data_IF_074441705867
#
_entry.id   IF_074441705867
#
_cell.length_a   1.000
_cell.length_b   1.000
_cell.length_c   1.000
_cell.angle_alpha   90.00
_cell.angle_beta   90.00
_cell.angle_gamma   90.00
#
_symmetry.space_group_name_H-M   'P 1'
#
loop_
_entity.id
_entity.type
_entity.pdbx_description
1 polymer ?
#
# COMPACT_ATOMS: atom_id res chain seq x y z
N UNK A 1 8.49 -3.41 -34.74
CA UNK A 1 10.33 -3.64 -35.48
C UNK A 1 11.09 -3.47 -34.27
N UNK A 2 12.04 -3.91 -34.14
CA UNK A 2 13.13 -4.07 -33.33
C UNK A 2 13.87 -2.74 -33.49
N UNK A 3 14.72 -2.16 -32.22
CA UNK A 3 14.87 -0.51 -32.57
C UNK A 3 16.40 -0.89 -32.96
N UNK A 4 17.06 -0.27 -33.80
CA UNK A 4 18.55 -0.49 -34.36
C UNK A 4 19.69 -0.87 -32.99
N UNK A 5 20.48 -1.76 -33.21
CA UNK A 5 21.79 -1.60 -32.16
C UNK A 5 22.21 -0.44 -31.69
N UNK A 6 22.27 -0.42 -30.37
CA UNK A 6 23.15 0.21 -29.18
C UNK A 6 21.74 1.30 -29.23
N UNK A 7 20.08 1.04 -29.10
CA UNK A 7 19.36 2.01 -29.00
C UNK A 7 18.23 0.75 -28.65
N UNK A 8 17.49 1.22 -27.07
CA UNK A 8 16.59 0.92 -26.53
C UNK A 8 14.97 1.25 -26.90
N UNK A 9 15.00 2.85 -27.76
CA UNK A 9 13.85 3.09 -28.74
C UNK A 9 14.50 4.20 -29.48
N UNK A 10 13.86 3.73 -30.41
CA UNK A 10 14.47 4.76 -31.92
C UNK A 10 13.25 4.62 -32.78
N UNK A 11 12.98 6.05 -32.74
CA UNK A 11 11.63 6.67 -33.65
C UNK A 11 12.60 7.95 -34.37
N UNK A 12 11.59 8.75 -35.26
CA UNK A 12 12.32 10.37 -35.79
C UNK A 12 12.00 11.58 -34.39
N UNK A 13 11.12 11.39 -33.75
CA UNK A 13 11.60 12.16 -32.49
C UNK A 13 11.95 11.57 -31.18
N UNK A 14 12.47 10.45 -31.46
CA UNK A 14 12.87 9.92 -29.89
C UNK A 14 14.22 8.92 -29.84
N UNK A 15 15.38 8.95 -29.61
CA UNK A 15 16.12 7.53 -29.62
C UNK A 15 16.97 7.84 -28.16
N UNK A 16 16.43 6.23 -27.83
CA UNK A 16 16.93 6.48 -26.41
C UNK A 16 18.14 5.17 -26.63
N UNK A 17 19.17 5.27 -25.97
CA UNK A 17 20.45 4.52 -25.96
C UNK A 17 20.28 3.30 -25.48
N UNK A 18 20.41 2.34 -25.63
CA UNK A 18 20.62 1.08 -24.67
C UNK A 18 22.18 1.30 -24.63
N UNK A 19 22.07 1.29 -22.88
CA UNK A 19 23.14 1.28 -22.13
C UNK A 19 23.85 0.37 -21.72
N UNK A 20 25.19 0.15 -21.53
CA UNK A 20 25.57 -1.33 -20.17
C UNK A 20 25.02 -1.18 -18.78
N UNK A 21 24.50 -1.71 -18.61
CA UNK A 21 23.58 -1.28 -16.87
C UNK A 21 25.42 -1.51 -16.14
N UNK A 22 26.29 -2.38 -16.45
CA UNK A 22 27.54 -2.90 -15.55
C UNK A 22 28.67 -1.63 -16.25
N UNK A 23 28.70 -0.78 -17.15
CA UNK A 23 29.73 0.34 -16.86
C UNK A 23 30.81 0.46 -16.01
N UNK A 24 31.74 0.27 -16.14
CA UNK A 24 32.77 0.39 -14.65
C UNK A 24 32.67 1.88 -14.18
N UNK A 25 32.36 3.37 -14.63
CA UNK A 25 32.16 4.31 -14.37
C UNK A 25 30.82 4.63 -13.55
N UNK A 26 29.72 3.91 -14.11
CA UNK A 26 28.84 3.74 -13.03
C UNK A 26 28.52 2.66 -12.12
N UNK A 27 29.44 1.74 -11.85
CA UNK A 27 29.30 0.80 -11.32
C UNK A 27 30.24 1.07 -10.25
N UNK A 28 31.23 1.91 -10.00
CA UNK A 28 32.20 2.58 -8.65
C UNK A 28 31.17 3.67 -7.89
N UNK A 29 30.11 4.13 -8.39
CA UNK A 29 29.10 4.86 -7.48
C UNK A 29 27.70 3.83 -6.96
N UNK A 30 27.76 2.27 -7.57
CA UNK A 30 26.94 1.08 -6.76
C UNK A 30 27.68 0.70 -5.48
N UNK A 31 26.57 0.87 -4.65
CA UNK A 31 26.89 0.10 -3.28
C UNK A 31 25.48 -0.60 -3.17
N UNK A 32 25.71 -2.23 -3.15
CA UNK A 32 25.03 -3.30 -2.70
C UNK A 32 24.38 -3.13 -1.50
N UNK A 33 23.06 -2.61 -1.26
CA UNK A 33 22.50 -2.87 0.78
C UNK A 33 22.67 -3.97 0.42
N UNK A 34 22.92 -4.67 1.84
CA UNK A 34 22.92 -5.92 2.98
C UNK A 34 21.86 -6.08 3.22
N UNK A 35 20.70 -7.58 2.90
CA UNK A 35 19.52 -7.47 3.56
C UNK A 35 19.68 -7.45 5.06
N UNK A 36 19.10 -6.92 5.45
CA UNK A 36 18.51 -7.35 7.23
C UNK A 36 17.46 -8.00 6.98
N UNK A 37 17.54 -9.39 7.60
CA UNK A 37 16.12 -10.32 7.66
C UNK A 37 15.95 -9.42 9.13
N UNK A 38 14.33 -9.84 9.13
CA UNK A 38 13.29 -9.77 9.84
C UNK A 38 13.53 -10.86 10.99
N UNK A 39 12.95 -11.15 12.12
CA UNK A 39 13.20 -11.73 13.06
C UNK A 39 13.25 -12.91 12.56
N UNK A 40 13.44 -14.10 13.57
CA UNK A 40 13.11 -15.43 13.50
C UNK A 40 12.07 -16.26 14.09
N UNK A 41 11.67 -15.10 14.94
CA UNK A 41 10.08 -15.66 15.84
C UNK A 41 9.10 -15.43 15.09
N UNK A 42 8.11 -16.38 14.62
CA UNK A 42 6.87 -16.52 13.95
C UNK A 42 5.97 -15.39 14.82
N UNK A 43 5.17 -14.84 14.08
CA UNK A 43 4.35 -14.02 14.81
C UNK A 43 3.30 -14.09 16.07
N UNK A 44 3.15 -14.09 17.19
CA UNK A 44 2.61 -14.36 18.17
C UNK A 44 0.73 -14.09 18.18
N UNK A 45 0.64 -13.42 16.93
CA UNK A 45 -0.77 -13.25 16.95
C UNK A 45 -1.07 -13.55 15.29
N UNK A 46 -2.30 -13.68 14.78
CA UNK A 46 -2.76 -13.70 13.75
C UNK A 46 -4.46 -13.61 13.57
N UNK A 47 -4.64 -13.24 12.46
CA UNK A 47 -5.74 -12.65 12.08
C UNK A 47 -6.31 -13.89 10.92
N UNK A 48 -8.06 -14.04 11.03
CA UNK A 48 -8.66 -15.25 9.69
C UNK A 48 -9.42 -14.41 9.80
N UNK A 49 -10.06 -14.48 8.82
CA UNK A 49 -11.31 -14.22 8.02
C UNK A 49 -12.64 -15.10 8.11
N UNK A 50 -13.45 -14.62 9.59
CA UNK A 50 -14.83 -16.26 9.04
C UNK A 50 -15.43 -15.54 8.08
N UNK A 51 -16.22 -16.75 7.30
CA UNK A 51 -17.01 -15.78 6.23
C UNK A 51 -18.65 -16.34 6.83
N UNK A 52 -18.41 -17.58 7.87
CA UNK A 52 -19.86 -17.47 8.11
C UNK A 52 -20.25 -16.24 9.00
N UNK A 53 -19.61 -15.90 10.00
CA UNK A 53 -19.78 -15.14 10.81
C UNK A 53 -19.33 -13.54 10.41
N UNK A 54 -18.89 -13.23 9.10
CA UNK A 54 -18.29 -12.00 8.36
C UNK A 54 -17.39 -11.15 9.15
N UNK A 55 -16.76 -11.73 10.42
CA UNK A 55 -16.00 -11.33 11.17
C UNK A 55 -14.19 -11.61 11.13
N UNK A 56 -13.54 -10.80 11.58
CA UNK A 56 -12.45 -11.38 11.35
C UNK A 56 -12.12 -12.04 13.12
N UNK A 57 -11.50 -13.16 13.64
CA UNK A 57 -11.08 -13.73 14.32
C UNK A 57 -9.58 -13.54 14.61
N UNK A 58 -9.16 -12.58 15.41
CA UNK A 58 -7.77 -12.67 16.21
C UNK A 58 -7.66 -13.66 17.49
N UNK A 59 -6.19 -14.38 16.99
CA UNK A 59 -5.84 -15.03 18.03
C UNK A 59 -4.73 -15.27 18.48
N UNK A 60 -4.27 -15.69 19.58
CA UNK A 60 -2.77 -15.82 19.82
C UNK A 60 -2.24 -17.45 19.68
N UNK A 61 -1.21 -17.77 18.64
CA UNK A 61 -0.79 -18.57 18.55
C UNK A 61 0.28 -19.37 19.98
N UNK A 62 -0.64 -20.31 20.49
CA UNK A 62 -0.17 -20.68 21.71
C UNK A 62 0.78 -21.40 21.67
N UNK A 63 1.22 -22.08 20.07
CA UNK A 63 2.73 -22.75 20.37
C UNK A 63 3.94 -21.77 19.88
N UNK A 64 3.56 -20.04 20.00
CA UNK A 64 4.52 -18.81 20.29
C UNK A 64 4.35 -18.44 21.49
N UNK A 65 3.78 -18.63 22.17
CA UNK A 65 3.72 -18.36 23.82
C UNK A 65 5.18 -18.29 23.94
N UNK A 66 6.06 -19.65 24.55
CA UNK A 66 7.51 -19.60 24.81
C UNK A 66 8.70 -19.05 23.91
N UNK A 67 8.36 -18.51 22.96
CA UNK A 67 9.45 -17.63 21.89
C UNK A 67 8.94 -16.08 22.75
N UNK A 68 8.32 -15.71 23.64
CA UNK A 68 7.61 -14.60 23.80
C UNK A 68 7.62 -14.49 25.34
N UNK A 69 7.84 -15.49 26.34
CA UNK A 69 7.60 -15.36 27.73
C UNK A 69 7.95 -16.81 28.03
N UNK A 70 9.11 -16.81 29.03
CA UNK A 70 9.52 -17.80 29.34
C UNK A 70 8.40 -18.51 30.37
N UNK A 71 7.80 -17.48 31.14
CA UNK A 71 6.77 -18.04 32.02
C UNK A 71 5.69 -19.40 31.44
N UNK A 72 5.10 -19.03 30.55
CA UNK A 72 4.25 -19.36 29.59
C UNK A 72 2.78 -18.39 29.84
N UNK A 73 3.39 -17.28 30.62
CA UNK A 73 2.06 -16.36 30.92
C UNK A 73 2.12 -15.30 29.99
N UNK A 74 0.76 -15.04 29.49
CA UNK A 74 1.13 -13.88 28.69
C UNK A 74 -0.13 -13.00 28.37
N UNK A 75 -0.50 -11.89 28.96
CA UNK A 75 -1.80 -11.02 28.17
C UNK A 75 -1.51 -10.19 27.63
N UNK A 76 -2.32 -10.41 26.17
CA UNK A 76 -2.64 -9.75 25.44
C UNK A 76 -4.15 -8.61 25.55
N UNK A 77 -3.60 -7.46 24.66
CA UNK A 77 -4.61 -6.68 24.30
C UNK A 77 -4.76 -6.07 23.30
N UNK A 78 -6.00 -5.60 22.50
CA UNK A 78 -5.42 -4.86 21.32
C UNK A 78 -6.74 -3.39 21.28
N UNK A 79 -6.04 -2.45 20.52
CA UNK A 79 -6.66 -0.97 19.97
C UNK A 79 -7.12 -1.09 18.57
N UNK A 80 -8.34 -0.89 18.62
CA UNK A 80 -8.56 -0.33 17.22
C UNK A 80 -7.92 1.02 16.91
N UNK A 81 -7.26 1.22 15.42
CA UNK A 81 -6.82 2.72 14.95
C UNK A 81 -7.95 3.31 13.85
N UNK A 82 -7.93 4.28 14.11
CA UNK A 82 -9.13 5.07 13.70
C UNK A 82 -8.55 6.23 13.36
N UNK A 83 -8.68 6.92 12.02
CA UNK A 83 -8.40 8.11 11.52
C UNK A 83 -9.27 9.41 12.44
N UNK A 84 -8.78 10.19 12.41
CA UNK A 84 -8.88 11.15 13.80
C UNK A 84 -8.80 12.62 13.21
N UNK A 85 -8.06 12.78 11.66
CA UNK A 85 -7.66 13.95 11.22
C UNK A 85 -8.71 14.83 10.95
N UNK A 86 -9.09 16.23 11.45
CA UNK A 86 -9.73 17.09 10.70
C UNK A 86 -8.63 18.02 10.02
N UNK A 87 -9.76 19.28 9.75
CA UNK A 87 -8.98 20.55 8.69
C UNK A 87 -7.81 19.72 7.49
N UNK A 88 -6.79 21.02 7.56
CA UNK A 88 -5.42 20.99 6.77
C UNK A 88 -4.48 19.63 7.57
N UNK A 89 -4.83 18.62 8.70
CA UNK A 89 -4.46 17.19 9.82
C UNK A 89 -5.36 16.54 9.00
N UNK A 90 -6.39 16.25 8.31
CA UNK A 90 -7.80 15.35 8.10
C UNK A 90 -6.83 14.17 7.83
N UNK A 91 -5.80 14.10 7.04
CA UNK A 91 -4.77 12.43 6.53
C UNK A 91 -3.83 12.14 7.41
N UNK A 92 -3.48 13.24 8.21
CA UNK A 92 -2.53 13.12 9.33
C UNK A 92 -2.23 12.33 10.65
N UNK A 93 -3.19 11.93 11.17
CA UNK A 93 -3.71 11.95 12.41
C UNK A 93 -4.63 10.75 12.71
N UNK A 94 -4.36 10.11 13.68
CA UNK A 94 -4.76 8.91 14.20
C UNK A 94 -5.01 8.78 15.43
N UNK A 95 -6.12 7.81 15.91
CA UNK A 95 -6.71 7.87 17.39
C UNK A 95 -6.62 6.17 18.00
N UNK A 96 -6.11 6.01 19.06
CA UNK A 96 -6.18 4.80 19.04
C UNK A 96 -7.76 4.18 20.15
N UNK A 97 -8.04 2.88 20.06
CA UNK A 97 -9.29 2.85 21.20
C UNK A 97 -8.46 2.63 22.71
N UNK A 98 -9.56 2.21 23.51
CA UNK A 98 -8.80 1.96 24.71
C UNK A 98 -8.68 0.20 24.41
N UNK A 99 -7.52 -0.41 25.25
CA UNK A 99 -6.61 -1.64 25.24
C UNK A 99 -7.80 -2.30 25.70
N UNK A 100 -8.56 -3.27 24.70
CA UNK A 100 -9.21 -4.18 24.89
C UNK A 100 -8.60 -5.77 25.53
N UNK A 101 -8.75 -6.38 26.91
CA UNK A 101 -7.86 -7.63 26.63
C UNK A 101 -8.62 -8.54 25.90
N UNK A 102 -7.58 -10.00 25.79
CA UNK A 102 -8.26 -11.07 25.21
C UNK A 102 -7.79 -12.17 25.55
N UNK A 103 -7.79 -13.36 25.76
CA UNK A 103 -7.06 -14.48 25.96
C UNK A 103 -6.85 -15.31 25.13
N UNK A 104 -7.20 -15.83 24.49
CA UNK A 104 -7.04 -17.30 23.20
C UNK A 104 -7.41 -16.78 21.81
N UNK A 105 -8.90 -15.99 21.81
CA UNK A 105 -9.62 -15.43 20.63
C UNK A 105 -10.39 -14.16 21.01
N UNK A 106 -10.70 -13.87 20.26
CA UNK A 106 -11.88 -12.44 19.75
C UNK A 106 -11.93 -12.26 18.72
N UNK A 107 -13.74 -12.11 18.41
CA UNK A 107 -14.13 -11.77 17.25
C UNK A 107 -14.04 -9.73 17.34
N UNK A 108 -13.42 -9.42 16.02
CA UNK A 108 -13.21 -8.04 15.80
C UNK A 108 -14.59 -7.85 15.12
N UNK A 109 -14.91 -6.81 15.55
CA UNK A 109 -16.39 -6.07 14.90
C UNK A 109 -15.88 -5.77 13.56
N UNK A 110 -16.77 -5.79 12.50
CA UNK A 110 -16.63 -5.38 11.35
C UNK A 110 -16.62 -3.84 11.17
N UNK A 111 -16.86 -3.04 11.63
CA UNK A 111 -16.52 -1.42 11.83
C UNK A 111 -14.81 -1.18 11.72
N UNK A 112 -13.87 -1.94 12.42
CA UNK A 112 -12.68 -2.05 12.83
C UNK A 112 -11.91 -2.16 11.47
N UNK A 113 -11.25 -1.34 11.25
CA UNK A 113 -10.47 -1.49 9.89
C UNK A 113 -8.62 -1.93 10.39
N UNK A 114 -8.46 -1.75 11.28
CA UNK A 114 -7.34 -1.92 11.59
C UNK A 114 -7.15 -2.18 12.89
N UNK A 115 -6.18 -2.45 13.55
CA UNK A 115 -5.76 -3.20 14.78
C UNK A 115 -4.36 -2.94 15.42
N UNK A 116 -3.86 -2.29 16.10
CA UNK A 116 -2.54 -2.83 16.94
C UNK A 116 -2.88 -3.64 18.55
N UNK A 117 -1.69 -4.46 18.19
CA UNK A 117 -1.70 -5.92 19.46
C UNK A 117 -0.62 -5.88 20.34
N UNK A 118 -0.70 -5.09 21.42
CA UNK A 118 0.39 -5.68 22.35
C UNK A 118 0.21 -6.39 22.88
N UNK A 119 1.43 -7.42 23.75
CA UNK A 119 1.02 -8.65 24.76
C UNK A 119 2.95 -7.76 25.62
N UNK A 120 2.21 -8.41 27.03
CA UNK A 120 3.02 -7.94 28.56
C UNK A 120 3.20 -9.15 29.02
N UNK A 121 4.25 -9.88 29.61
CA UNK A 121 4.62 -10.95 30.07
C UNK A 121 5.62 -10.47 31.52
N UNK A 122 5.29 -10.79 32.53
CA UNK A 122 6.16 -10.10 34.09
C UNK A 122 5.89 -8.60 34.06
N UNK A 123 5.06 -8.06 33.45
CA UNK A 123 4.26 -6.16 33.69
C UNK A 123 5.57 -5.77 32.41
N UNK A 124 6.57 -6.46 31.33
CA UNK A 124 7.27 -5.81 30.03
C UNK A 124 6.36 -6.29 29.35
N UNK A 125 6.35 -5.32 28.05
CA UNK A 125 6.32 -5.73 26.70
C UNK A 125 7.15 -6.05 25.77
N UNK A 126 6.50 -7.71 25.41
CA UNK A 126 6.93 -8.65 24.52
C UNK A 126 6.80 -8.54 23.30
N UNK A 127 5.66 -8.05 23.02
CA UNK A 127 5.19 -8.00 21.61
C UNK A 127 4.53 -7.03 21.01
N UNK A 128 4.45 -6.73 20.26
CA UNK A 128 4.13 -5.34 19.49
C UNK A 128 3.69 -6.05 18.04
N UNK A 129 2.44 -5.71 17.46
CA UNK A 129 2.21 -6.00 15.74
C UNK A 129 0.72 -5.37 15.51
N UNK A 130 0.90 -5.20 14.21
CA UNK A 130 -0.46 -4.42 14.05
C UNK A 130 -0.98 -5.34 12.71
N UNK A 131 -2.40 -5.16 12.65
CA UNK A 131 -3.02 -6.25 11.66
C UNK A 131 -4.03 -5.06 10.83
N UNK A 132 -3.62 -4.82 9.75
CA UNK A 132 -4.83 -4.15 8.63
C UNK A 132 -5.89 -5.13 8.19
N UNK A 133 -7.30 -4.85 8.11
CA UNK A 133 -7.97 -5.57 8.15
C UNK A 133 -9.40 -5.56 6.99
N UNK A 134 -9.38 -6.01 6.15
CA UNK A 134 -9.81 -5.90 4.79
C UNK A 134 -11.64 -6.28 5.26
N UNK A 135 -12.26 -5.69 5.71
CA UNK A 135 -13.35 -6.10 5.96
C UNK A 135 -15.02 -6.33 5.07
N UNK A 136 -15.70 -7.07 5.13
CA UNK A 136 -16.68 -6.38 3.76
C UNK A 136 -17.71 -5.53 4.78
N UNK A 137 -17.27 -4.22 3.72
CA UNK A 137 -18.14 -3.01 4.19
C UNK A 137 -19.52 -2.93 3.28
N UNK A 138 -20.46 -2.77 3.85
CA UNK A 138 -22.49 -2.81 3.40
C UNK A 138 -21.95 -1.71 1.92
N UNK A 139 -21.70 -0.37 1.96
CA UNK A 139 -21.51 0.08 0.84
C UNK A 139 -21.16 -0.83 -0.21
N UNK A 140 -19.79 -1.45 -0.52
CA UNK A 140 -18.98 -2.26 -1.15
C UNK A 140 -19.83 -3.35 -1.46
N UNK A 141 -20.55 -3.89 -0.43
CA UNK A 141 -21.41 -5.28 -1.36
C UNK A 141 -22.90 -4.94 -1.92
N UNK A 142 -23.38 -3.76 -1.59
CA UNK A 142 -24.53 -3.12 -2.01
C UNK A 142 -24.03 -2.91 -3.52
N UNK A 143 -23.30 -2.23 -3.95
CA UNK A 143 -22.39 -2.02 -4.95
C UNK A 143 -22.11 -2.56 -6.64
N UNK A 144 -21.21 -3.88 -5.58
CA UNK A 144 -21.18 -5.13 -6.13
C UNK A 144 -22.42 -6.09 -6.61
N UNK A 145 -23.93 -6.31 -5.81
CA UNK A 145 -24.79 -6.83 -5.71
C UNK A 145 -25.08 -5.70 -7.04
N UNK A 146 -25.67 -4.29 -7.90
CA UNK A 146 -26.29 -3.71 -8.46
C UNK A 146 -25.38 -4.28 -9.97
N UNK A 147 -23.91 -3.94 -10.05
CA UNK A 147 -23.14 -4.48 -10.63
C UNK A 147 -23.28 -5.84 -11.05
N UNK A 148 -23.09 -6.68 -10.32
CA UNK A 148 -23.17 -8.26 -10.65
C UNK A 148 -24.88 -7.97 -11.33
N UNK A 149 -25.97 -7.42 -11.20
CA UNK A 149 -26.93 -7.36 -11.68
C UNK A 149 -27.27 -7.06 -13.37
N UNK A 150 -26.50 -5.42 -13.01
CA UNK A 150 -25.90 -4.42 -14.61
C UNK A 150 -25.39 -5.69 -15.47
N UNK A 151 -24.58 -6.16 -15.19
CA UNK A 151 -23.31 -7.51 -15.92
C UNK A 151 -24.45 -8.27 -16.19
N UNK A 152 -24.95 -9.23 -15.71
CA UNK A 152 -26.25 -10.01 -15.74
C UNK A 152 -26.94 -9.64 -17.29
N UNK A 153 -27.44 -8.43 -16.88
CA UNK A 153 -28.65 -8.26 -17.84
C UNK A 153 -28.01 -7.59 -19.26
N UNK A 154 -26.83 -7.01 -19.37
CA UNK A 154 -25.73 -6.39 -20.34
C UNK A 154 -25.17 -8.28 -21.32
N UNK A 155 -25.42 -9.50 -20.84
CA UNK A 155 -24.70 -10.08 -20.71
C UNK A 155 -22.84 -10.22 -20.84
N UNK A 156 -22.54 -9.00 -20.01
CA UNK A 156 -21.65 -8.58 -19.37
C UNK A 156 -20.58 -9.97 -18.49
N UNK A 157 -18.70 -10.06 -18.85
CA UNK A 157 -18.33 -10.45 -18.16
C UNK A 157 -17.81 -10.19 -16.91
N UNK A 158 -17.47 -10.51 -15.79
CA UNK A 158 -16.98 -9.44 -14.63
C UNK A 158 -15.58 -9.32 -15.23
N UNK A 159 -15.29 -7.75 -15.02
CA UNK A 159 -13.83 -7.51 -15.45
C UNK A 159 -12.73 -8.18 -14.55
N UNK A 160 -11.61 -7.94 -15.26
CA UNK A 160 -10.10 -8.69 -14.41
C UNK A 160 -10.50 -7.62 -12.96
N UNK A 161 -9.35 -8.10 -11.99
CA UNK A 161 -9.19 -7.15 -11.33
C UNK A 161 -7.59 -6.62 -11.72
N UNK A 162 -7.37 -5.26 -11.02
CA UNK A 162 -6.17 -4.77 -11.26
C UNK A 162 -5.38 -4.22 -10.47
N UNK A 163 -3.73 -4.70 -10.17
CA UNK A 163 -3.19 -4.41 -9.12
C UNK A 163 -1.97 -3.75 -9.37
N UNK A 164 -1.37 -2.25 -8.92
CA UNK A 164 -0.58 -1.50 -9.49
C UNK A 164 0.55 -1.64 -8.32
N UNK A 165 1.37 -1.84 -8.49
CA UNK A 165 2.53 -1.79 -7.84
C UNK A 165 3.71 -0.72 -7.69
N UNK A 166 3.98 0.28 -7.30
CA UNK A 166 5.15 1.03 -7.25
C UNK A 166 6.34 1.14 -6.44
N UNK A 167 7.13 0.93 -6.86
CA UNK A 167 8.63 0.92 -6.44
C UNK A 167 9.68 2.04 -6.31
N UNK A 168 9.33 3.20 -5.20
CA UNK A 168 9.57 4.46 -5.08
C UNK A 168 11.48 4.44 -5.44
N UNK A 169 11.92 5.26 -6.21
CA UNK A 169 13.30 5.88 -6.54
C UNK A 169 13.92 4.36 -6.97
N UNK A 170 13.35 4.03 -8.23
CA UNK A 170 13.99 3.16 -8.97
C UNK A 170 14.22 3.26 -10.23
N UNK A 171 15.19 3.52 -11.31
CA UNK A 171 15.30 3.25 -12.88
C UNK A 171 15.34 1.84 -13.33
N UNK A 172 14.62 1.81 -14.71
CA UNK A 172 15.26 0.07 -15.31
C UNK A 172 16.58 -0.40 -14.75
N UNK A 173 18.21 0.61 -15.49
CA UNK A 173 18.72 0.30 -14.96
C UNK A 173 19.31 -0.10 -13.37
N UNK A 174 18.50 0.26 -12.44
CA UNK A 174 19.06 0.21 -11.43
C UNK A 174 18.43 -0.62 -10.75
N UNK A 175 17.26 -1.97 -10.99
CA UNK A 175 16.48 -2.53 -10.98
C UNK A 175 17.31 -3.58 -11.10
N UNK A 176 17.99 -3.44 -12.52
CA UNK A 176 18.96 -4.84 -12.94
C UNK A 176 19.56 -4.97 -12.32
N UNK A 177 20.18 -3.89 -11.60
CA UNK A 177 21.89 -4.16 -10.71
C UNK A 177 20.92 -4.46 -9.28
N UNK A 178 20.08 -3.88 -8.56
CA UNK A 178 19.86 -3.92 -7.17
C UNK A 178 19.00 -4.85 -7.20
N UNK A 179 18.32 -5.28 -8.17
CA UNK A 179 17.18 -6.46 -7.95
C UNK A 179 17.20 -7.58 -9.11
N UNK A 180 18.59 -8.29 -9.16
CA UNK A 180 18.76 -8.86 -10.59
C UNK A 180 17.51 -10.18 -10.48
N UNK A 181 17.60 -10.96 -9.67
CA UNK A 181 16.63 -11.06 -9.13
C UNK A 181 15.57 -11.57 -9.65
N UNK A 182 14.34 -10.39 -9.38
CA UNK A 182 13.41 -9.71 -9.53
C UNK A 182 13.45 -9.18 -11.12
N UNK A 183 14.36 -8.59 -11.79
CA UNK A 183 14.89 -8.63 -13.11
C UNK A 183 14.23 -9.89 -14.43
N UNK A 184 15.22 -10.75 -14.04
CA UNK A 184 15.49 -12.23 -14.86
C UNK A 184 14.04 -12.69 -14.27
N UNK A 185 13.31 -12.49 -13.32
CA UNK A 185 12.25 -13.21 -13.17
C UNK A 185 10.92 -12.32 -14.38
N UNK A 186 11.53 -11.10 -14.44
CA UNK A 186 10.26 -10.34 -15.06
C UNK A 186 10.69 -10.73 -16.77
N UNK A 187 11.54 -10.87 -17.28
CA UNK A 187 11.90 -11.12 -18.30
C UNK A 187 11.56 -12.58 -18.68
N UNK A 188 11.87 -13.90 -17.62
CA UNK A 188 11.09 -15.61 -17.29
C UNK A 188 10.06 -15.30 -18.08
N UNK A 189 9.09 -14.73 -17.49
CA UNK A 189 7.57 -14.94 -17.57
C UNK A 189 6.42 -13.76 -18.08
N UNK A 190 6.98 -13.58 -19.34
CA UNK A 190 6.66 -12.64 -20.14
C UNK A 190 5.50 -11.64 -19.63
N UNK A 191 6.52 -11.16 -19.10
CA UNK A 191 6.05 -9.20 -18.79
C UNK A 191 6.24 -8.60 -20.09
N UNK A 192 5.64 -7.95 -20.30
CA UNK A 192 5.52 -6.66 -21.27
C UNK A 192 5.85 -5.38 -20.56
N UNK A 193 7.40 -5.25 -20.87
CA UNK A 193 8.40 -3.82 -20.92
C UNK A 193 7.91 -2.83 -21.91
N UNK A 194 7.50 -1.99 -20.83
CA UNK A 194 7.23 -0.22 -21.88
C UNK A 194 8.78 -0.06 -21.82
N UNK A 195 9.58 -0.44 -22.96
CA UNK A 195 10.83 0.23 -23.16
C UNK A 195 10.71 1.90 -23.60
N UNK A 196 11.32 2.54 -23.15
CA UNK A 196 11.26 4.34 -23.35
C UNK A 196 10.56 4.37 -22.04
N UNK A 197 9.47 4.16 -21.37
CA UNK A 197 8.16 4.63 -20.73
C UNK A 197 9.62 5.15 -19.48
N UNK A 198 9.08 6.50 -19.46
CA UNK A 198 9.64 7.47 -18.74
C UNK A 198 8.74 8.68 -17.54
N UNK A 199 9.62 8.89 -16.41
CA UNK A 199 8.70 9.98 -15.33
C UNK A 199 8.60 11.27 -15.92
N UNK A 200 7.94 11.64 -15.84
CA UNK A 200 7.89 13.22 -16.27
C UNK A 200 8.25 14.51 -15.73
N UNK A 201 8.68 13.76 -14.21
CA UNK A 201 9.00 14.99 -13.64
C UNK A 201 9.77 14.14 -12.36
N UNK A 202 10.45 15.01 -11.77
CA UNK A 202 11.41 14.44 -10.75
C UNK A 202 11.08 13.57 -9.18
N UNK A 203 9.86 14.01 -8.30
CA UNK A 203 9.19 13.51 -7.54
C UNK A 203 7.95 12.53 -7.75
N UNK A 204 7.90 11.74 -7.16
CA UNK A 204 6.70 10.59 -6.90
C UNK A 204 5.60 11.62 -7.34
N UNK A 205 4.85 12.74 -6.59
CA UNK A 205 3.79 12.95 -6.44
C UNK A 205 3.21 13.86 -8.24
N UNK A 206 4.19 14.17 -8.83
CA UNK A 206 3.72 14.81 -10.11
C UNK A 206 3.81 13.51 -11.45
N UNK A 207 4.77 12.87 -10.74
CA UNK A 207 5.00 11.13 -11.93
C UNK A 207 3.49 10.12 -11.54
N UNK A 208 2.78 10.09 -10.35
CA UNK A 208 2.06 9.75 -9.83
C UNK A 208 0.57 10.01 -10.49
N UNK A 209 0.61 11.46 -9.96
CA UNK A 209 -0.71 11.89 -11.06
C UNK A 209 -0.33 11.94 -12.62
N UNK A 210 0.53 12.14 -12.96
CA UNK A 210 0.15 11.60 -14.64
C UNK A 210 0.11 9.91 -14.88
N UNK A 211 0.03 8.83 -13.98
CA UNK A 211 -0.64 8.12 -13.89
C UNK A 211 -2.06 7.83 -13.73
N UNK A 212 -2.31 8.27 -12.38
CA UNK A 212 -3.23 8.58 -12.12
C UNK A 212 -4.88 9.29 -12.49
N UNK A 213 -4.27 10.49 -13.10
CA UNK A 213 -5.09 11.35 -13.01
C UNK A 213 -5.10 12.10 -14.47
N UNK A 214 -4.29 11.61 -15.23
CA UNK A 214 -3.24 11.85 -16.34
C UNK A 214 -3.05 13.44 -16.58
N UNK A 215 -2.50 14.19 -15.15
CA UNK A 215 -2.31 15.19 -15.11
C UNK A 215 -0.55 15.43 -15.19
N UNK A 216 0.05 16.64 -15.55
CA UNK A 216 1.48 17.09 -15.57
C UNK A 216 1.32 17.97 -13.99
N UNK A 217 2.21 17.67 -13.90
CA UNK A 217 2.41 18.85 -12.53
C UNK A 217 1.74 20.36 -12.87
N UNK A 218 1.75 21.31 -13.86
CA UNK A 218 1.24 22.31 -14.30
C UNK A 218 -0.30 22.18 -14.23
N UNK A 219 -1.23 20.96 -14.97
CA UNK A 219 -2.52 20.71 -14.31
C UNK A 219 -2.93 20.39 -13.13
N UNK A 220 -2.10 19.39 -12.59
CA UNK A 220 -2.05 19.30 -11.01
C UNK A 220 -2.55 20.18 -10.39
N UNK A 221 -1.18 21.06 -10.15
CA UNK A 221 -1.49 22.68 -9.01
C UNK A 221 -2.83 23.32 -9.57
N UNK A 222 -3.68 23.43 -10.71
CA UNK A 222 -4.29 23.94 -11.56
C UNK A 222 -5.68 23.53 -10.68
N UNK A 223 -5.99 22.19 -11.52
CA UNK A 223 -6.95 21.31 -11.21
C UNK A 223 -7.47 20.99 -9.93
N UNK A 224 -6.22 20.85 -9.17
CA UNK A 224 -6.36 19.81 -7.85
C UNK A 224 -5.33 20.59 -6.96
N UNK A 225 -5.44 21.46 -6.55
CA UNK A 225 -4.43 22.43 -5.85
C UNK A 225 -3.92 21.22 -4.89
N UNK A 226 -2.62 20.60 -4.38
CA UNK A 226 -2.74 19.79 -3.32
C UNK A 226 -2.49 19.94 -1.67
N UNK A 227 -2.01 21.69 -1.74
CA UNK A 227 -1.59 22.50 -0.42
C UNK A 227 -2.83 23.24 -0.54
N UNK A 228 -4.64 22.77 -1.29
CA UNK A 228 -5.82 23.41 -0.86
C UNK A 228 -6.48 22.42 -0.40
N UNK A 229 -7.02 22.42 0.96
CA UNK A 229 -7.84 21.88 1.58
C UNK A 229 -9.06 21.30 0.85
N UNK A 230 -9.23 19.58 0.73
CA UNK A 230 -10.44 19.09 -0.06
C UNK A 230 -10.00 19.03 -1.96
N UNK A 231 -9.21 19.94 -2.53
CA UNK A 231 -8.96 19.88 -3.14
C UNK A 231 -8.41 18.50 -4.17
N UNK A 232 -7.55 17.62 -3.53
CA UNK A 232 -6.98 16.53 -3.83
C UNK A 232 -8.50 15.21 -3.95
N UNK A 233 -9.53 15.24 -2.42
CA UNK A 233 -10.60 14.54 -3.33
C UNK A 233 -11.28 14.85 -4.21
N UNK A 234 -11.29 15.77 -4.66
CA UNK A 234 -12.35 16.43 -6.10
C UNK A 234 -11.34 16.16 -7.65
N UNK A 235 -9.77 15.82 -7.12
CA UNK A 235 -9.01 15.23 -8.40
C UNK A 235 -10.03 14.13 -9.17
N UNK A 236 -9.77 13.71 -10.56
CA UNK A 236 -9.99 12.99 -11.20
C UNK A 236 -9.01 11.76 -11.62
N UNK A 237 -9.32 11.37 -10.01
CA UNK A 237 -8.08 10.37 -10.12
C UNK A 237 -8.82 8.53 -10.68
N UNK A 238 -8.05 7.96 -10.93
CA UNK A 238 -8.73 6.65 -12.02
C UNK A 238 -9.38 5.65 -11.29
N UNK A 239 -8.97 5.65 -9.90
CA UNK A 239 -10.11 4.77 -8.46
C UNK A 239 -11.10 5.50 -8.33
N UNK A 240 -11.71 6.45 -8.96
CA UNK A 240 -12.97 7.18 -9.07
C UNK A 240 -13.97 6.07 -9.98
N UNK A 241 -13.13 6.38 -11.11
CA UNK A 241 -13.64 5.44 -12.06
C UNK A 241 -14.01 4.70 -12.00
N UNK A 242 -12.48 3.20 -11.57
CA UNK A 242 -12.54 1.89 -11.37
C UNK A 242 -13.86 1.81 -10.49
N UNK A 243 -13.93 2.55 -8.71
CA UNK A 243 -15.16 2.97 -7.94
C UNK A 243 -16.82 2.50 -8.74
N UNK A 244 -16.60 4.08 -9.64
CA UNK A 244 -18.26 3.71 -10.54
C UNK A 244 -18.50 2.81 -10.91
N UNK A 245 -17.22 2.16 -11.82
CA UNK A 245 -17.20 0.95 -12.60
C UNK A 245 -17.67 -0.45 -12.11
N UNK A 246 -18.11 -0.33 -10.71
CA UNK A 246 -18.15 -2.07 -9.57
C UNK A 246 -17.03 -2.04 -8.89
N UNK A 247 -15.65 -1.55 -9.25
CA UNK A 247 -14.54 -2.04 -8.67
C UNK A 247 -14.71 -1.59 -6.84
N UNK A 248 -13.62 -2.56 -6.13
CA UNK A 248 -13.65 -2.26 -4.59
C UNK A 248 -11.91 -1.96 -4.97
N UNK A 249 -11.75 -0.89 -4.48
CA UNK A 249 -10.51 0.04 -4.40
C UNK A 249 -10.02 0.05 -3.21
N UNK A 250 -8.60 -0.02 -3.28
CA UNK A 250 -7.46 0.21 -1.96
C UNK A 250 -5.96 0.97 -2.34
N UNK A 251 -5.74 1.29 -1.56
CA UNK A 251 -4.67 2.25 -1.25
C UNK A 251 -3.74 2.37 -0.17
N UNK A 252 -2.32 1.82 -0.31
CA UNK A 252 -1.31 2.11 0.70
C UNK A 252 -0.18 2.14 0.39
N UNK A 253 0.88 2.80 1.18
CA UNK A 253 2.19 3.13 0.97
C UNK A 253 2.67 2.90 1.77
N UNK A 254 4.05 2.32 2.22
CA UNK A 254 5.03 1.93 3.19
C UNK A 254 6.05 2.88 3.64
N UNK A 255 6.21 4.41 3.84
CA UNK A 255 6.60 5.07 4.19
C UNK A 255 5.74 7.02 4.94
N UNK A 256 5.26 6.70 6.09
CA UNK A 256 3.93 7.71 6.65
C UNK A 256 4.38 8.98 6.66
N UNK A 257 5.77 9.64 6.67
CA UNK A 257 6.33 10.76 6.67
C UNK A 257 6.18 11.50 5.14
N UNK A 258 6.96 10.41 4.09
CA UNK A 258 6.96 11.00 2.95
C UNK A 258 5.91 10.30 1.88
N UNK A 259 4.69 9.73 2.34
CA UNK A 259 3.58 9.15 1.26
C UNK A 259 3.08 10.65 0.45
N UNK A 260 2.55 9.96 -0.40
CA UNK A 260 2.72 10.70 -1.81
C UNK A 260 1.75 11.79 -1.90
N UNK A 261 0.93 11.75 -1.09
CA UNK A 261 -0.03 12.78 -1.04
C UNK A 261 -0.01 13.65 0.36
N UNK A 262 0.97 13.38 1.41
CA UNK A 262 1.11 13.73 2.35
C UNK A 262 2.11 14.87 2.63
N UNK A 263 2.92 14.49 1.84
CA UNK A 263 4.64 15.21 1.73
C UNK A 263 4.55 16.76 1.30
N UNK A 264 4.03 17.74 2.39
CA UNK A 264 4.39 19.07 1.77
C UNK A 264 2.71 19.15 1.30
N UNK A 265 1.69 18.69 1.78
CA UNK A 265 0.60 18.64 1.38
C UNK A 265 -0.90 18.35 2.12
N UNK A 266 -1.43 18.24 1.76
CA UNK A 266 -2.71 18.35 3.11
C UNK A 266 -3.77 17.22 3.18
N UNK A 267 -3.22 16.57 2.16
CA UNK A 267 -3.88 15.03 1.63
C UNK A 267 -5.06 15.03 1.58
N UNK A 268 -5.99 13.87 1.64
CA UNK A 268 -7.44 13.86 1.67
C UNK A 268 -8.42 13.99 2.54
N UNK A 269 -9.26 14.82 2.39
CA UNK A 269 -10.59 15.19 3.85
C UNK A 269 -10.78 13.97 4.14
N UNK A 270 -11.46 12.91 3.06
CA UNK A 270 -12.10 12.06 3.06
C UNK A 270 -11.49 10.76 2.52
N UNK A 271 -11.19 9.49 3.13
CA UNK A 271 -10.69 8.18 2.39
C UNK A 271 -11.25 8.41 0.83
N UNK A 272 -9.98 8.15 0.19
CA UNK A 272 -10.41 8.17 -1.00
C UNK A 272 -10.62 6.91 -1.73
N UNK A 273 -9.98 5.98 -1.21
CA UNK A 273 -10.60 4.48 -1.75
C UNK A 273 -11.14 3.80 -0.61
N UNK A 274 -12.05 2.46 -0.97
CA UNK A 274 -12.63 1.92 -0.11
C UNK A 274 -11.95 1.62 0.72
N UNK A 275 -10.88 1.02 1.02
CA UNK A 275 -9.32 0.39 1.83
C UNK A 275 -8.30 1.22 1.95
N UNK A 276 -8.81 2.24 2.84
CA UNK A 276 -7.66 3.21 2.88
C UNK A 276 -6.32 2.85 3.80
N UNK A 277 -5.17 2.40 3.49
CA UNK A 277 -4.25 2.24 4.70
C UNK A 277 -4.03 2.88 5.41
N UNK A 278 -4.10 4.54 5.32
CA UNK A 278 -3.29 5.75 5.83
C UNK A 278 -2.97 5.51 7.39
N UNK A 279 -4.13 5.44 7.97
CA UNK A 279 -4.19 5.41 9.48
C UNK A 279 -3.96 4.47 10.32
N UNK A 280 -3.59 2.93 9.33
CA UNK A 280 -2.67 1.85 10.02
C UNK A 280 -0.83 2.10 9.94
N UNK A 281 -0.66 2.65 8.75
CA UNK A 281 0.58 3.16 8.29
C UNK A 281 0.93 3.72 9.22
N UNK A 282 0.53 5.47 9.56
CA UNK A 282 0.91 6.22 10.57
C UNK A 282 0.95 5.30 12.08
N UNK A 283 -0.17 4.49 12.48
CA UNK A 283 -0.03 4.19 13.40
C UNK A 283 1.16 2.74 13.76
N UNK A 284 1.64 1.76 12.54
CA UNK A 284 2.34 1.22 12.63
C UNK A 284 3.85 1.79 12.06
N UNK A 285 4.14 2.88 11.73
CA UNK A 285 5.70 3.47 11.77
C UNK A 285 5.72 3.96 13.94
N UNK A 286 4.63 4.54 13.88
CA UNK A 286 4.92 5.52 15.20
C UNK A 286 4.73 4.24 16.51
N UNK A 287 4.45 2.49 16.39
CA UNK A 287 4.47 2.28 17.16
C UNK A 287 5.74 1.22 17.01
N UNK A 288 5.49 0.28 16.04
CA UNK A 288 6.40 -0.57 15.52
C UNK A 288 7.57 -0.82 15.03
N UNK A 289 7.78 0.66 14.32
CA UNK A 289 9.19 1.03 13.97
C UNK A 289 9.93 1.57 15.50
N UNK A 290 11.36 0.72 15.06
CA UNK A 290 12.61 1.29 16.41
C UNK A 290 13.58 0.98 15.64
#
# INVERSE_FOLDING_TARGET
MRPPTGYLVWSESCRIPDVDVHAPDIMQHFKREKYKPCSNKKPLTSVAFNATSREYVLRIEESEIKSFSKSGRIHCCYQSIMRNGTGAKADCDYRLSKCVPFKKSVSLSPSIESILVQCDSNKRNVYKNGHPLINEKEKVRERLKTWKKKDTEHGRTKPPSILMIGIDSISRVNLIRAMPKTAQYLYDNDWFELSGYNKIDDNTFPNFMAVLAGYNKDNTVTKCPPRVLGALDNCSLIWNAFREHGYVTGYGEDAADISTFNYYKVGFTKPPVDYYLRPFQLAAEHHLHK
#
